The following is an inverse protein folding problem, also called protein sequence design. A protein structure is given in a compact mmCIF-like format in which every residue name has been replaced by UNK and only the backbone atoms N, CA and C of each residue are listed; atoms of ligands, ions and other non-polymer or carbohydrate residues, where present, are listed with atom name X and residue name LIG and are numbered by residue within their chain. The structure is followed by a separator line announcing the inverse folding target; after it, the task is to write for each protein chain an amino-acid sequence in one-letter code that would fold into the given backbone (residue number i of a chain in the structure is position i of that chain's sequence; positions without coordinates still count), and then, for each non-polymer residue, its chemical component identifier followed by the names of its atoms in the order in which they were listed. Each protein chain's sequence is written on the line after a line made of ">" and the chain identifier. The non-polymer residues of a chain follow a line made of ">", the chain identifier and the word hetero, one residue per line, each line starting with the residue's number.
data_IF_204385510741
#
_entry.id   IF_204385510741
#
_cell.length_a   1.000
_cell.length_b   1.000
_cell.length_c   1.000
_cell.angle_alpha   90.00
_cell.angle_beta   90.00
_cell.angle_gamma   90.00
#
_symmetry.space_group_name_H-M   'P 1'
#
loop_
_entity.id
_entity.type
_entity.pdbx_description
1 polymer ?
#
# COMPACT_ATOMS: atom_id res chain seq x y z
N UNK A 1 7.31 -23.83 7.47
CA UNK A 1 6.03 -23.31 7.82
C UNK A 1 6.07 -21.82 7.82
N UNK A 2 6.08 -20.95 6.73
CA UNK A 2 6.68 -19.73 7.11
C UNK A 2 4.96 -19.01 6.96
N UNK A 3 4.04 -19.07 7.80
CA UNK A 3 3.13 -18.44 7.91
C UNK A 3 3.13 -17.35 8.30
N UNK A 4 3.41 -15.91 7.39
CA UNK A 4 3.65 -14.40 7.82
C UNK A 4 5.05 -13.91 7.92
N UNK A 5 5.78 -13.63 7.21
CA UNK A 5 6.88 -13.08 6.81
C UNK A 5 6.07 -11.58 6.52
N UNK A 6 5.44 -11.00 7.29
CA UNK A 6 4.99 -9.67 7.55
C UNK A 6 6.20 -8.78 7.75
N UNK A 7 6.86 -8.56 6.58
CA UNK A 7 7.90 -7.39 7.14
C UNK A 7 7.17 -6.32 7.88
N UNK A 8 7.91 -5.59 8.49
CA UNK A 8 7.83 -4.52 8.83
C UNK A 8 7.28 -3.46 8.01
N UNK A 9 7.48 -3.35 6.96
CA UNK A 9 6.42 -2.27 6.31
C UNK A 9 5.16 -2.64 6.36
N UNK A 10 5.03 -3.68 6.33
CA UNK A 10 2.97 -4.58 6.08
C UNK A 10 2.65 -3.87 7.21
N UNK A 11 3.24 -4.49 8.40
CA UNK A 11 2.70 -4.19 9.69
C UNK A 11 2.46 -2.65 10.09
N UNK A 12 3.45 -2.15 9.45
CA UNK A 12 3.47 -0.35 9.53
C UNK A 12 2.37 -0.07 9.32
N UNK A 13 2.23 -0.35 7.89
CA UNK A 13 1.00 0.14 6.73
C UNK A 13 -0.30 -0.21 7.40
N UNK A 14 -0.78 -1.38 7.92
CA UNK A 14 -1.75 -2.11 8.74
C UNK A 14 -2.15 -1.36 10.03
N UNK A 15 -1.32 -1.13 10.58
CA UNK A 15 -1.12 0.00 12.33
C UNK A 15 -1.50 1.51 11.61
N UNK A 16 -1.10 1.54 10.55
CA UNK A 16 -1.38 3.11 10.02
C UNK A 16 0.04 4.04 10.90
N UNK A 17 1.31 3.45 10.99
CA UNK A 17 2.19 4.26 11.36
C UNK A 17 3.14 4.41 10.25
N UNK A 18 2.33 6.37 10.17
CA UNK A 18 2.70 6.80 9.19
C UNK A 18 4.33 7.46 9.32
N UNK A 19 4.93 7.77 10.34
CA UNK A 19 6.40 7.63 9.83
C UNK A 19 7.31 6.86 10.04
N UNK A 20 6.92 5.70 10.37
CA UNK A 20 7.67 3.93 10.31
C UNK A 20 7.77 3.53 8.88
N UNK A 21 6.54 3.75 8.08
CA UNK A 21 6.32 3.26 7.06
C UNK A 21 7.40 4.62 6.11
N UNK A 22 7.03 6.03 6.07
CA UNK A 22 8.01 6.94 5.49
C UNK A 22 9.43 6.40 5.57
N UNK A 23 9.93 5.85 7.11
CA UNK A 23 11.67 5.85 7.68
C UNK A 23 12.11 4.36 7.07
N UNK A 24 11.27 3.59 6.49
CA UNK A 24 11.29 2.01 5.39
C UNK A 24 11.29 2.48 4.44
N UNK A 25 11.27 3.29 3.74
CA UNK A 25 10.69 3.56 2.55
C UNK A 25 11.82 4.61 2.00
N UNK A 26 12.25 5.37 2.96
CA UNK A 26 13.71 6.42 2.56
C UNK A 26 14.61 5.49 3.13
N UNK A 27 15.13 4.85 4.16
CA UNK A 27 16.26 3.67 4.35
C UNK A 27 16.37 2.35 3.41
N UNK A 28 15.01 1.71 3.36
CA UNK A 28 14.65 0.38 2.83
C UNK A 28 14.47 0.45 1.12
N UNK A 29 14.79 1.57 0.03
CA UNK A 29 14.27 1.61 -0.82
C UNK A 29 15.21 0.80 -2.04
N UNK A 30 16.35 0.25 -1.56
CA UNK A 30 16.98 -0.98 -2.35
C UNK A 30 16.88 -2.27 -2.20
N UNK A 31 15.88 -2.70 -0.93
CA UNK A 31 15.92 -4.09 -0.70
C UNK A 31 14.42 -4.23 -0.47
N UNK A 32 13.50 -3.34 -0.47
CA UNK A 32 11.55 -3.54 -0.16
C UNK A 32 11.38 -4.86 -1.67
N UNK A 33 11.11 -5.84 -1.81
CA UNK A 33 10.46 -6.70 -2.50
C UNK A 33 8.90 -5.91 -2.96
N UNK A 34 8.71 -5.91 -4.21
CA UNK A 34 7.49 -5.49 -5.13
C UNK A 34 6.23 -6.19 -4.78
N UNK A 35 5.80 -7.41 -3.56
CA UNK A 35 5.16 -7.99 -3.28
C UNK A 35 4.80 -7.78 -2.02
N UNK A 36 6.04 -6.71 -0.99
CA UNK A 36 5.89 -6.56 0.41
C UNK A 36 5.23 -5.09 0.20
N UNK A 37 5.62 -4.25 -0.60
CA UNK A 37 5.30 -2.66 -1.83
C UNK A 37 3.17 -2.74 -1.67
N UNK A 38 3.07 -3.93 -2.03
CA UNK A 38 1.66 -4.25 -2.71
C UNK A 38 0.91 -4.57 -1.31
N UNK A 39 1.66 -5.35 -1.05
CA UNK A 39 0.80 -6.02 0.56
C UNK A 39 0.44 -4.93 1.55
N UNK A 40 1.21 -3.89 1.76
CA UNK A 40 1.37 -2.66 2.29
C UNK A 40 0.19 -1.84 1.64
N UNK A 41 0.17 -1.62 0.58
CA UNK A 41 -0.79 -0.68 -0.03
C UNK A 41 -2.23 -1.30 0.33
N UNK A 42 -2.39 -2.55 0.21
CA UNK A 42 -3.63 -2.83 -0.20
C UNK A 42 -4.43 -2.83 1.41
N UNK A 43 -3.57 -3.42 2.46
CA UNK A 43 -4.19 -3.42 4.07
C UNK A 43 -3.82 -2.15 4.66
N UNK A 44 -3.07 -1.10 3.63
CA UNK A 44 -3.41 0.58 4.29
C UNK A 44 -4.59 1.11 3.59
N UNK A 45 -5.37 0.52 2.20
CA UNK A 45 -6.40 0.95 1.46
C UNK A 45 -7.20 0.40 2.32
N UNK A 46 -7.77 -0.74 2.83
CA UNK A 46 -8.52 -1.16 3.89
C UNK A 46 -8.81 -0.54 4.89
N UNK A 47 -8.12 0.22 5.67
CA UNK A 47 -8.30 0.75 6.75
C UNK A 47 -8.40 2.41 6.49
N UNK A 48 -8.16 3.08 5.45
CA UNK A 48 -8.49 4.29 4.86
C UNK A 48 -7.38 5.15 5.22
N UNK A 49 -5.98 4.34 5.27
CA UNK A 49 -4.56 5.10 5.53
C UNK A 49 -4.24 5.83 4.03
N UNK A 50 -4.94 7.13 4.05
CA UNK A 50 -4.88 7.89 2.70
C UNK A 50 -2.95 8.08 2.54
N UNK A 51 -2.53 8.68 3.16
CA UNK A 51 -1.56 9.05 3.61
C UNK A 51 -0.32 8.19 3.48
N UNK A 52 -0.46 6.72 3.79
CA UNK A 52 0.22 5.44 3.74
C UNK A 52 -0.02 5.55 2.55
N UNK A 53 -1.28 5.47 1.45
CA UNK A 53 -1.53 4.79 0.72
C UNK A 53 -0.39 5.53 -0.84
N UNK A 54 -0.88 6.71 -0.26
CA UNK A 54 0.01 8.04 -1.23
C UNK A 54 1.74 7.30 -1.41
N UNK A 55 2.35 7.51 0.10
CA UNK A 55 3.87 6.87 0.12
C UNK A 55 4.33 5.88 -0.38
N UNK A 56 3.46 5.02 0.31
CA UNK A 56 3.72 3.28 -0.50
C UNK A 56 3.30 3.65 -2.83
N UNK A 57 2.11 4.36 -2.65
CA UNK A 57 1.98 4.41 -4.59
C UNK A 57 3.38 5.21 -4.77
N UNK A 58 3.43 6.09 -4.53
CA UNK A 58 4.84 7.27 -4.70
C UNK A 58 6.20 6.46 -4.94
N UNK A 59 6.52 5.35 -3.91
CA UNK A 59 7.13 4.78 -3.93
C UNK A 59 7.55 3.57 -4.71
N UNK A 60 6.24 2.60 -4.82
CA UNK A 60 6.50 1.14 -5.29
C UNK A 60 7.22 1.20 -6.82
N UNK A 61 6.94 2.20 -7.46
CA UNK A 61 7.03 2.00 -8.67
C UNK A 61 5.97 1.01 -9.16
N UNK A 62 4.69 1.08 -8.76
CA UNK A 62 3.57 -0.13 -8.78
C UNK A 62 2.81 0.87 -10.61
N UNK A 63 3.49 -0.17 -11.35
CA UNK A 63 2.53 0.22 -12.54
C UNK A 63 1.58 0.70 -12.70
N UNK A 64 1.34 2.19 -12.55
CA UNK A 64 0.43 2.52 -12.66
C UNK A 64 -1.17 1.99 -14.16
N UNK A 65 -0.34 0.91 -14.62
CA UNK A 65 -1.19 0.45 -15.37
C UNK A 65 -3.01 -0.59 -14.84
N UNK A 66 -4.20 0.47 -15.04
CA UNK A 66 -5.10 0.22 -14.70
C UNK A 66 -5.37 -1.37 -15.07
N UNK A 67 -4.56 -2.33 -15.53
CA UNK A 67 -4.60 -4.21 -15.65
C UNK A 67 -4.18 -4.43 -14.24
N UNK A 68 -2.99 -3.76 -13.52
CA UNK A 68 -2.45 -4.22 -12.10
C UNK A 68 -3.48 -4.95 -11.34
N UNK A 69 -3.44 -6.24 -10.99
CA UNK A 69 -4.55 -6.87 -10.02
C UNK A 69 -3.87 -6.70 -8.74
N UNK A 70 -3.00 -5.75 -8.26
CA UNK A 70 -3.44 -5.20 -7.07
C UNK A 70 -3.61 -3.96 -6.83
N UNK A 71 -3.57 -3.32 -7.90
CA UNK A 71 -4.36 -1.96 -7.57
C UNK A 71 -5.71 -2.07 -7.50
N UNK A 72 -6.58 -3.15 -8.07
CA UNK A 72 -7.81 -3.68 -8.59
C UNK A 72 -8.21 -4.42 -7.17
N UNK A 73 -7.00 -5.00 -6.49
CA UNK A 73 -7.55 -5.41 -4.97
C UNK A 73 -7.78 -4.46 -4.12
N UNK A 74 -6.53 -3.53 -4.02
CA UNK A 74 -6.89 -2.12 -3.12
C UNK A 74 -7.79 -1.65 -3.08
N UNK A 75 -7.61 -1.41 -4.35
CA UNK A 75 -9.74 -0.46 -5.43
C UNK A 75 -11.00 -1.40 -4.39
N UNK A 76 -10.86 -2.45 -5.10
CA UNK A 76 -11.68 -3.43 -4.55
C UNK A 76 -12.25 -3.38 -2.83
N UNK A 77 -10.78 -3.64 -1.98
CA UNK A 77 -11.07 -3.02 -0.21
C UNK A 77 -11.58 -1.99 -0.17
N UNK A 78 -10.94 -1.69 -0.39
CA UNK A 78 -11.05 0.40 -0.25
C UNK A 78 -12.75 0.80 -0.48
N UNK A 79 -13.09 0.08 -1.81
CA UNK A 79 -14.82 0.28 -2.19
C UNK A 79 -15.67 -0.49 -1.19
N UNK A 80 -15.33 -1.62 -1.14
CA UNK A 80 -15.86 -2.57 -0.26
C UNK A 80 -15.37 -2.35 1.44
N UNK A 81 -15.17 -1.32 1.88
CA UNK A 81 -15.28 -0.81 3.12
C UNK A 81 -15.76 0.41 3.23
N UNK A 82 -16.09 1.10 2.06
CA UNK A 82 -16.70 2.46 1.58
C UNK A 82 -15.82 3.52 1.81
N UNK A 83 -14.19 3.50 1.51
CA UNK A 83 -13.23 3.84 1.73
C UNK A 83 -12.92 5.11 0.54
N UNK A 84 -13.98 5.90 0.08
CA UNK A 84 -14.29 6.65 -0.90
C UNK A 84 -12.78 7.48 -0.99
N UNK A 85 -12.25 8.62 -0.09
CA UNK A 85 -11.12 8.92 0.04
C UNK A 85 -10.08 8.02 -0.77
N UNK A 86 -10.09 6.74 0.01
CA UNK A 86 -8.48 5.57 -0.74
C UNK A 86 -8.85 5.40 -2.69
N UNK A 87 -10.11 4.92 -2.45
CA UNK A 87 -10.69 5.28 -4.19
C UNK A 87 -10.81 6.42 -4.97
N UNK A 88 -10.80 7.76 -4.56
CA UNK A 88 -10.42 8.72 -5.24
C UNK A 88 -8.86 8.54 -5.84
N UNK A 89 -8.08 8.35 -4.68
CA UNK A 89 -6.87 8.31 -4.55
C UNK A 89 -5.97 7.37 -5.81
N UNK A 90 -6.49 6.43 -5.55
CA UNK A 90 -6.22 5.19 -6.23
C UNK A 90 -6.88 5.38 -7.68
N UNK A 91 -7.91 6.18 -7.80
CA UNK A 91 -8.33 6.85 -9.28
C UNK A 91 -7.55 7.30 -10.25
N UNK A 92 -7.23 8.08 -9.46
CA UNK A 92 -6.59 9.73 -10.10
C UNK A 92 -5.29 9.64 -10.27
N UNK A 93 -5.09 8.30 -9.49
CA UNK A 93 -3.35 8.41 -10.07
C UNK A 93 -2.85 8.51 -11.02
N UNK A 94 -2.04 8.31 -11.69
CA UNK A 94 -1.75 8.40 -13.23
C UNK A 94 -0.72 7.23 -13.31
#
# INVERSE_FOLDING_TARGET
>A
EDKGQWTLLCLAAENGHKTVVKLLLDTGKANLHREELRTALWLAAQKDYKAIVKMLFDTSKVDADPKDENRQKALYRAAKYGHEAVVKLLRHCP
#
